data_IF_515454007147
#
_entry.id   IF_515454007147
#
_cell.length_a   1.000
_cell.length_b   1.000
_cell.length_c   1.000
_cell.angle_alpha   90.00
_cell.angle_beta   90.00
_cell.angle_gamma   90.00
#
_symmetry.space_group_name_H-M   'P 1'
#
loop_
_entity.id
_entity.type
_entity.pdbx_description
1 polymer ?
#
# COMPACT_ATOMS: atom_id res chain seq x y z
N UNK A 1 -23.97 6.51 -9.35
CA UNK A 1 -22.62 7.23 -9.67
C UNK A 1 -21.38 6.20 -9.29
N UNK A 2 -21.37 5.61 -9.75
CA UNK A 2 -20.65 4.22 -9.31
C UNK A 2 -18.99 4.69 -9.42
N UNK A 3 -18.27 4.03 -7.91
CA UNK A 3 -17.04 4.19 -7.67
C UNK A 3 -16.18 4.54 -9.11
N UNK A 4 -15.57 5.28 -9.59
CA UNK A 4 -14.44 5.15 -10.29
C UNK A 4 -13.08 4.64 -9.31
N UNK A 5 -12.87 3.31 -9.82
CA UNK A 5 -12.14 2.27 -9.46
C UNK A 5 -10.45 3.18 -8.62
N UNK A 6 -10.78 3.36 -7.67
CA UNK A 6 -9.01 3.81 -6.87
C UNK A 6 -8.43 2.65 -6.86
N UNK A 7 -6.88 2.93 -8.02
CA UNK A 7 -5.94 2.41 -8.45
C UNK A 7 -5.04 3.05 -7.09
N UNK A 8 -4.49 2.56 -6.35
CA UNK A 8 -3.57 3.18 -5.79
C UNK A 8 -2.23 2.63 -5.97
N UNK A 9 -1.10 3.70 -5.53
CA UNK A 9 0.58 3.10 -6.06
C UNK A 9 0.73 2.92 -4.85
N UNK A 10 1.41 1.79 -4.25
CA UNK A 10 2.36 1.55 -3.28
C UNK A 10 3.38 1.23 -3.78
N UNK A 11 4.76 0.85 -2.32
CA UNK A 11 5.93 0.79 -2.68
C UNK A 11 5.88 -1.25 -2.46
N UNK A 12 6.60 -1.72 -2.84
CA UNK A 12 6.65 -3.06 -3.10
C UNK A 12 8.29 -3.20 -1.29
N UNK A 13 7.48 -3.69 -0.43
CA UNK A 13 8.61 -3.38 0.89
C UNK A 13 9.93 -4.79 0.52
N UNK A 14 10.00 -5.48 0.20
CA UNK A 14 10.97 -6.40 -0.39
C UNK A 14 12.13 -5.34 -1.08
N UNK A 15 11.78 -5.34 -2.38
CA UNK A 15 12.37 -4.23 -3.68
C UNK A 15 12.57 -2.99 -3.68
N UNK A 16 11.50 -2.31 -3.21
CA UNK A 16 11.48 -1.16 -2.99
C UNK A 16 10.47 -0.46 -4.55
N UNK A 17 10.60 -1.24 -5.17
CA UNK A 17 9.76 -0.88 -6.68
C UNK A 17 8.29 -0.55 -6.22
N UNK A 18 7.86 0.43 -7.42
CA UNK A 18 6.39 0.82 -7.53
C UNK A 18 5.89 -0.05 -7.91
N UNK A 19 4.41 -0.37 -7.29
CA UNK A 19 3.43 -1.45 -8.20
C UNK A 19 2.05 -0.18 -7.75
N UNK A 20 1.13 -0.98 -8.88
CA UNK A 20 -0.64 -0.33 -9.08
C UNK A 20 -1.37 -1.44 -8.66
N UNK A 21 -2.04 -0.74 -7.46
CA UNK A 21 -3.10 -2.28 -6.95
C UNK A 21 -4.36 -1.80 -6.98
N UNK A 22 -5.30 -2.39 -7.81
CA UNK A 22 -7.21 -2.17 -7.63
C UNK A 22 -7.46 -2.37 -6.34
N UNK A 23 -7.91 -1.80 -5.36
CA UNK A 23 -8.75 -2.04 -3.96
C UNK A 23 -10.17 -2.78 -4.47
N UNK A 24 -10.55 -2.74 -5.68
CA UNK A 24 -11.70 -3.70 -6.22
C UNK A 24 -11.60 -4.81 -6.56
N UNK A 25 -10.62 -4.95 -7.51
CA UNK A 25 -10.35 -6.56 -8.07
C UNK A 25 -9.65 -6.98 -7.07
N UNK A 26 -8.39 -6.71 -6.81
CA UNK A 26 -6.92 -7.00 -6.03
C UNK A 26 -6.01 -6.98 -6.77
N UNK A 27 -6.06 -6.76 -8.33
CA UNK A 27 -5.05 -6.65 -9.83
C UNK A 27 -3.92 -5.84 -9.18
N UNK A 28 -2.88 -6.41 -9.38
CA UNK A 28 -1.45 -5.54 -9.46
C UNK A 28 -0.98 -5.17 -10.89
N UNK A 29 -0.56 -4.23 -11.07
CA UNK A 29 0.41 -4.24 -12.17
C UNK A 29 1.29 -3.30 -11.75
N UNK A 30 2.94 -3.45 -13.15
CA UNK A 30 3.81 -2.49 -12.52
C UNK A 30 4.11 -1.53 -13.28
N UNK A 31 3.61 -1.35 -13.93
CA UNK A 31 3.21 -0.51 -15.57
C UNK A 31 1.82 0.56 -15.07
N UNK A 32 1.73 1.78 -14.79
CA UNK A 32 0.35 2.26 -14.25
C UNK A 32 -0.20 1.93 -15.65
N UNK A 33 -2.14 1.71 -15.10
CA UNK A 33 -2.99 1.81 -16.14
C UNK A 33 -3.28 3.33 -16.68
N UNK A 34 -3.47 3.04 -17.87
CA UNK A 34 -3.87 4.07 -18.56
C UNK A 34 -5.30 4.50 -18.36
N UNK A 35 -5.86 6.03 -18.63
CA UNK A 35 -7.10 6.24 -18.23
C UNK A 35 -7.77 6.61 -16.93
N UNK A 36 -7.35 6.17 -15.77
CA UNK A 36 -7.46 6.02 -14.68
C UNK A 36 -7.09 6.51 -13.66
N UNK A 37 -7.90 7.23 -12.72
CA UNK A 37 -7.06 8.08 -11.35
C UNK A 37 -6.27 6.97 -10.52
N UNK A 38 -5.18 6.88 -10.12
CA UNK A 38 -4.18 6.87 -9.44
C UNK A 38 -3.90 7.49 -8.11
N UNK A 39 -4.16 6.88 -7.25
CA UNK A 39 -4.01 7.52 -5.80
C UNK A 39 -2.13 7.44 -5.38
N UNK A 40 -1.32 8.32 -5.64
CA UNK A 40 -0.11 8.55 -5.44
C UNK A 40 0.23 7.48 -3.54
N UNK A 41 1.61 7.25 -3.55
CA UNK A 41 2.17 6.95 -2.18
C UNK A 41 1.96 8.23 -1.67
N UNK A 42 1.78 7.79 -0.20
CA UNK A 42 1.95 9.08 0.83
C UNK A 42 1.98 8.60 2.26
N UNK A 43 2.88 9.42 3.01
CA UNK A 43 3.20 9.48 4.58
C UNK A 43 2.05 8.53 5.54
N UNK A 44 0.43 8.57 4.50
CA UNK A 44 -0.40 7.46 5.33
C UNK A 44 -0.83 6.19 4.92
N UNK A 45 -0.12 6.08 4.54
CA UNK A 45 -0.25 4.28 3.68
C UNK A 45 0.61 3.82 4.38
N UNK A 46 0.11 3.13 5.54
CA UNK A 46 0.85 1.44 5.75
C UNK A 46 0.26 0.37 5.17
N UNK A 47 1.40 -0.66 5.48
CA UNK A 47 1.23 -2.43 5.13
C UNK A 47 0.92 -2.84 6.77
N UNK A 48 0.33 -3.44 7.14
CA UNK A 48 -0.07 -4.50 7.87
C UNK A 48 0.94 -5.37 7.61
N UNK A 49 1.53 -6.03 8.60
CA UNK A 49 2.31 -7.18 8.26
C UNK A 49 2.91 -7.86 9.08
N UNK A 50 2.54 -9.48 9.39
CA UNK A 50 2.09 -10.09 10.39
C UNK A 50 4.03 -10.52 10.59
N UNK A 51 4.05 -10.70 11.67
CA UNK A 51 5.66 -11.26 12.25
C UNK A 51 5.19 -12.40 13.32
N UNK A 52 5.33 -13.50 12.37
CA UNK A 52 5.42 -14.93 12.89
C UNK A 52 6.30 -15.54 14.19
N UNK A 53 7.30 -14.23 14.76
CA UNK A 53 8.36 -14.76 15.33
C UNK A 53 7.78 -14.04 17.09
N UNK A 54 6.76 -12.91 16.85
CA UNK A 54 6.07 -12.08 17.96
C UNK A 54 4.51 -12.63 18.46
N UNK A 55 4.41 -13.71 16.66
CA UNK A 55 2.63 -13.35 17.13
C UNK A 55 1.91 -12.41 16.81
N UNK A 56 2.70 -11.51 16.20
CA UNK A 56 1.85 -9.75 16.08
C UNK A 56 1.74 -9.21 15.36
N UNK A 57 1.33 -8.37 14.88
CA UNK A 57 0.78 -7.33 13.69
C UNK A 57 1.76 -5.96 13.62
N UNK A 58 2.49 -5.85 12.69
CA UNK A 58 3.32 -4.68 12.88
C UNK A 58 3.28 -3.93 11.53
N UNK A 59 3.29 -2.47 11.62
CA UNK A 59 3.05 -1.38 10.84
C UNK A 59 3.95 -1.03 9.93
N UNK A 60 4.01 -0.65 8.51
CA UNK A 60 5.50 -0.66 8.32
C UNK A 60 5.21 0.66 6.92
N UNK A 61 5.72 2.04 7.11
CA UNK A 61 5.32 2.75 6.02
C UNK A 61 6.53 3.21 5.11
N UNK A 62 6.49 2.63 4.13
CA UNK A 62 7.68 2.19 2.83
C UNK A 62 7.55 3.31 2.29
N UNK A 63 7.42 4.58 2.56
CA UNK A 63 7.50 6.25 1.88
C UNK A 63 8.78 6.93 3.16
N UNK A 64 8.30 6.61 4.73
CA UNK A 64 9.40 7.15 5.61
C UNK A 64 9.83 6.23 6.14
N UNK A 65 10.20 4.60 5.95
CA UNK A 65 10.85 3.74 6.10
C UNK A 65 10.38 3.39 8.05
N UNK A 66 9.13 4.02 8.41
CA UNK A 66 9.20 3.57 9.93
C UNK A 66 8.19 2.10 9.59
N UNK A 67 8.43 1.81 11.41
CA UNK A 67 7.95 0.44 11.63
C UNK A 67 7.47 0.81 12.82
N UNK A 68 6.02 0.50 13.27
CA UNK A 68 5.35 0.82 14.54
C UNK A 68 4.67 -0.67 14.88
N UNK A 69 4.36 -0.46 15.90
CA UNK A 69 3.07 -1.62 16.30
C UNK A 69 1.86 -1.24 16.33
N UNK A 70 1.66 0.04 16.91
CA UNK A 70 0.02 0.23 16.67
C UNK A 70 0.25 0.73 16.08
N UNK A 71 -1.56 0.41 15.10
CA UNK A 71 -2.08 0.79 13.98
C UNK A 71 -2.20 2.44 13.58
N UNK A 72 -1.15 3.20 13.02
CA UNK A 72 -1.09 4.79 12.92
C UNK A 72 -2.57 5.08 12.57
N UNK A 73 -3.09 6.08 13.43
CA UNK A 73 -4.13 7.14 13.28
C UNK A 73 -3.78 7.54 11.94
N UNK A 74 -4.48 7.97 10.97
CA UNK A 74 -4.40 8.51 9.86
C UNK A 74 -5.10 9.96 10.37
#
# INVERSE_FOLDING_TARGET
HKNKLEWVEIIEPRTRERMYANLLTGECVWDPPAGVRIKRTGDNQWWELYDPNTARFYYYNAATQRTVWHRPHS
#
